data_IF_566794189883
#
_entry.id   IF_566794189883
#
_cell.length_a   1.000
_cell.length_b   1.000
_cell.length_c   1.000
_cell.angle_alpha   90.00
_cell.angle_beta   90.00
_cell.angle_gamma   90.00
#
_symmetry.space_group_name_H-M   'P 1'
#
loop_
_entity.id
_entity.type
_entity.pdbx_description
1 polymer ?
#
# COMPACT_ATOMS: atom_id res chain seq x y z
N UNK A 1 -25.46 27.71 47.47
CA UNK A 1 -24.18 28.58 47.45
C UNK A 1 -23.80 27.88 46.26
N UNK A 2 -24.50 28.67 44.94
CA UNK A 2 -24.18 28.05 43.78
C UNK A 2 -22.96 29.53 43.10
N UNK A 3 -21.93 28.72 42.93
CA UNK A 3 -20.87 29.65 42.17
C UNK A 3 -21.36 30.11 41.10
N UNK A 4 -21.22 31.35 40.20
CA UNK A 4 -21.58 31.77 38.88
C UNK A 4 -20.33 31.07 37.95
N UNK A 5 -21.00 30.28 36.60
CA UNK A 5 -20.00 30.08 35.54
C UNK A 5 -19.76 31.22 34.79
N UNK A 6 -18.26 31.19 34.80
CA UNK A 6 -17.48 32.71 34.52
C UNK A 6 -17.43 32.90 32.93
N UNK A 7 -17.96 33.87 32.70
CA UNK A 7 -18.31 33.92 31.10
C UNK A 7 -16.67 33.44 30.09
N UNK A 8 -16.09 33.29 30.78
CA UNK A 8 -14.04 32.80 30.03
C UNK A 8 -14.59 31.79 29.80
N UNK A 9 -15.36 30.83 30.52
CA UNK A 9 -15.59 29.16 29.59
C UNK A 9 -16.10 29.12 28.33
N UNK A 10 -16.82 30.23 27.89
CA UNK A 10 -17.44 30.13 26.37
C UNK A 10 -16.23 30.35 25.07
N UNK A 11 -15.35 31.41 25.46
CA UNK A 11 -14.10 31.45 24.92
C UNK A 11 -13.55 30.75 24.26
N UNK A 12 -13.13 29.68 25.39
CA UNK A 12 -12.34 28.18 25.27
C UNK A 12 -12.95 27.84 24.19
N UNK A 13 -14.12 27.20 23.65
CA UNK A 13 -14.75 26.25 23.03
C UNK A 13 -14.77 26.43 21.34
N UNK A 14 -14.65 27.77 21.08
CA UNK A 14 -14.49 28.51 19.56
C UNK A 14 -12.98 28.07 19.48
N UNK A 15 -12.03 28.28 19.97
CA UNK A 15 -10.52 27.30 20.01
C UNK A 15 -10.18 25.94 20.04
N UNK A 16 -11.27 25.32 19.69
CA UNK A 16 -10.57 23.83 19.50
C UNK A 16 -10.69 23.78 18.00
N UNK A 17 -8.48 23.51 17.96
CA UNK A 17 -7.98 23.04 16.70
C UNK A 17 -8.16 21.83 16.37
N UNK A 18 -9.21 21.96 15.26
CA UNK A 18 -9.32 20.39 14.36
C UNK A 18 -8.78 19.56 14.36
N UNK A 19 -8.74 18.91 15.28
CA UNK A 19 -7.13 17.41 15.13
C UNK A 19 -7.25 17.15 14.29
N UNK A 20 -6.13 17.24 13.29
CA UNK A 20 -6.13 16.68 12.08
C UNK A 20 -6.04 15.20 12.38
N UNK A 21 -6.91 14.30 11.88
CA UNK A 21 -6.88 13.12 11.94
C UNK A 21 -5.54 12.61 11.87
N UNK A 22 -4.55 11.41 12.97
CA UNK A 22 -3.68 10.77 12.05
C UNK A 22 -3.59 10.13 10.41
N UNK A 23 -2.81 10.78 9.74
CA UNK A 23 -3.19 10.72 8.13
C UNK A 23 -2.21 9.18 7.91
N UNK A 24 -2.87 8.26 8.79
CA UNK A 24 -1.95 6.65 8.28
C UNK A 24 -3.36 5.47 8.88
N UNK A 25 -2.96 5.19 7.39
CA UNK A 25 -3.84 3.44 6.80
C UNK A 25 -5.26 3.75 6.14
N UNK A 26 -5.09 4.37 5.11
CA UNK A 26 -6.16 4.13 4.06
C UNK A 26 -5.29 3.05 3.56
N UNK A 27 -5.59 1.60 3.62
CA UNK A 27 -5.07 0.78 2.76
C UNK A 27 -5.67 0.80 1.59
N UNK A 28 -5.00 0.47 0.21
CA UNK A 28 -5.28 0.95 -1.16
C UNK A 28 -6.35 -0.06 -1.15
N UNK A 29 -7.57 0.10 -1.86
CA UNK A 29 -8.51 -0.72 -2.38
C UNK A 29 -8.07 -1.91 -3.63
N UNK A 30 -6.78 -1.37 -4.24
CA UNK A 30 -5.71 -1.68 -4.94
C UNK A 30 -4.60 -2.37 -4.87
N UNK A 31 -4.05 -3.25 -5.20
CA UNK A 31 -3.02 -3.86 -4.76
C UNK A 31 -1.96 -4.72 -5.93
N UNK A 32 -1.09 -5.03 -6.06
CA UNK A 32 -0.44 -6.16 -7.45
C UNK A 32 -0.55 -7.06 -7.29
N UNK A 33 -0.64 -7.97 -7.99
CA UNK A 33 -0.60 -9.50 -7.80
C UNK A 33 0.05 -10.35 -9.08
N UNK A 34 1.01 -11.05 -8.81
CA UNK A 34 1.77 -11.80 -10.05
C UNK A 34 1.33 -13.02 -10.45
N UNK A 35 0.71 -12.91 -11.91
CA UNK A 35 0.54 -14.00 -12.60
C UNK A 35 1.80 -15.00 -13.01
N UNK A 36 1.89 -16.14 -12.30
CA UNK A 36 3.48 -17.27 -12.11
C UNK A 36 3.28 -17.48 -13.80
N UNK A 37 2.60 -17.87 -14.27
CA UNK A 37 2.12 -18.17 -15.51
C UNK A 37 2.62 -16.95 -16.83
N UNK A 38 3.32 -16.10 -16.09
CA UNK A 38 3.44 -14.73 -17.62
C UNK A 38 5.22 -14.75 -16.90
N UNK A 39 5.70 -14.67 -15.44
CA UNK A 39 6.36 -14.19 -14.85
C UNK A 39 8.00 -14.87 -14.94
N UNK A 40 8.95 -14.31 -15.61
CA UNK A 40 10.15 -14.43 -16.30
C UNK A 40 11.22 -15.43 -14.99
N UNK A 41 10.93 -15.43 -13.80
CA UNK A 41 11.81 -15.92 -12.93
C UNK A 41 10.38 -17.05 -12.52
N UNK A 42 9.41 -17.38 -12.77
CA UNK A 42 8.80 -18.41 -12.42
C UNK A 42 9.12 -19.16 -14.22
N UNK A 43 9.53 -18.69 -14.80
CA UNK A 43 9.94 -19.60 -16.41
C UNK A 43 11.49 -19.88 -16.76
N UNK A 44 12.04 -19.84 -15.19
CA UNK A 44 14.00 -20.17 -15.43
C UNK A 44 14.79 -18.57 -15.91
N UNK A 45 14.03 -17.44 -15.89
CA UNK A 45 14.82 -16.52 -16.26
C UNK A 45 15.11 -15.40 -15.38
N UNK A 46 16.09 -15.55 -14.73
CA UNK A 46 16.02 -14.69 -13.66
C UNK A 46 16.06 -12.99 -13.95
N UNK A 47 15.08 -12.53 -12.93
CA UNK A 47 14.61 -11.22 -13.22
C UNK A 47 13.82 -10.77 -11.49
N UNK A 48 14.48 -10.16 -11.03
CA UNK A 48 14.24 -9.04 -9.34
C UNK A 48 14.10 -7.60 -10.08
N UNK A 49 13.59 -7.38 -11.05
CA UNK A 49 12.98 -5.87 -11.36
C UNK A 49 11.93 -5.35 -10.61
N UNK A 50 11.02 -6.27 -10.17
CA UNK A 50 9.74 -5.59 -9.54
C UNK A 50 10.28 -5.60 -7.80
N UNK A 51 11.22 -6.34 -7.37
CA UNK A 51 11.50 -6.48 -5.95
C UNK A 51 12.49 -4.96 -5.65
N UNK A 52 13.22 -5.04 -6.48
CA UNK A 52 14.35 -3.74 -7.16
C UNK A 52 14.03 -2.43 -6.75
N UNK A 53 12.80 -2.69 -7.77
CA UNK A 53 12.28 -1.09 -7.83
C UNK A 53 11.11 -0.85 -6.91
N UNK A 54 10.51 -1.64 -6.31
CA UNK A 54 9.52 -1.75 -5.15
C UNK A 54 9.73 -0.46 -3.95
N UNK A 55 9.29 0.78 -4.27
CA UNK A 55 9.79 1.86 -2.95
C UNK A 55 9.46 1.59 -1.48
N UNK A 56 8.17 0.33 -1.63
CA UNK A 56 8.02 0.11 -0.29
C UNK A 56 8.83 -1.37 0.67
N UNK A 57 9.43 -1.00 1.70
CA UNK A 57 10.06 -2.08 2.29
C UNK A 57 8.86 -3.15 2.52
N UNK A 58 9.28 -4.08 1.73
CA UNK A 58 8.36 -5.32 2.55
C UNK A 58 7.49 -6.13 1.87
N UNK A 59 6.99 -5.11 0.67
CA UNK A 59 5.36 -5.18 0.13
C UNK A 59 5.97 -6.36 -1.70
N UNK A 60 7.15 -6.66 -1.45
CA UNK A 60 7.57 -7.80 -2.02
C UNK A 60 9.30 -8.41 -1.67
N UNK A 61 8.39 -9.95 -1.66
CA UNK A 61 9.29 -11.15 -0.70
C UNK A 61 9.94 -11.89 -2.26
N UNK A 62 11.18 -12.51 -2.15
CA UNK A 62 11.78 -13.40 -3.42
C UNK A 62 11.95 -14.47 -2.46
N UNK A 63 11.26 -15.62 -2.94
CA UNK A 63 11.73 -16.92 -2.46
C UNK A 63 12.58 -17.51 -3.64
N UNK A 64 13.69 -18.48 -3.52
CA UNK A 64 14.18 -18.95 -4.22
C UNK A 64 14.52 -18.16 -5.89
N UNK A 65 14.22 -17.11 -6.28
CA UNK A 65 13.90 -16.10 -7.15
C UNK A 65 12.99 -16.21 -7.27
N UNK A 66 11.91 -16.56 -7.25
CA UNK A 66 10.24 -16.63 -7.59
C UNK A 66 9.52 -15.07 -6.73
N UNK A 67 9.10 -14.10 -7.25
CA UNK A 67 8.53 -12.72 -6.49
C UNK A 67 7.28 -13.18 -5.93
N UNK A 68 6.48 -12.68 -4.79
CA UNK A 68 5.58 -12.68 -4.19
C UNK A 68 5.46 -11.37 -3.67
N UNK A 69 4.16 -10.63 -3.60
CA UNK A 69 3.82 -9.56 -3.27
C UNK A 69 2.87 -9.33 -1.70
N UNK A 70 3.30 -9.21 -0.83
CA UNK A 70 2.07 -8.61 0.42
C UNK A 70 1.53 -7.79 -0.44
N UNK A 71 0.21 -8.26 -0.01
CA UNK A 71 -1.21 -7.05 -0.29
C UNK A 71 -1.30 -6.23 0.81
N UNK A 72 -0.87 -6.56 2.42
CA UNK A 72 -0.84 -5.73 3.38
C UNK A 72 0.09 -4.68 3.52
N UNK A 73 1.78 -4.78 3.29
CA UNK A 73 2.61 -3.91 2.54
C UNK A 73 2.55 -3.12 1.37
N UNK A 74 1.38 -3.74 0.55
CA UNK A 74 1.72 -3.03 -0.27
C UNK A 74 0.62 -1.69 -0.83
N UNK A 75 1.18 -0.66 -1.51
CA UNK A 75 0.94 0.02 -1.62
C UNK A 75 -0.18 1.01 -2.90
N UNK A 76 -0.05 -0.13 -3.71
CA UNK A 76 -0.43 0.11 -5.08
C UNK A 76 -0.11 1.55 -6.09
N UNK A 77 1.46 1.74 -5.84
CA UNK A 77 2.00 2.55 -6.62
C UNK A 77 2.08 1.68 -7.94
N UNK A 78 2.27 1.12 -8.30
CA UNK A 78 2.13 0.53 -9.53
C UNK A 78 3.63 0.40 -10.53
N UNK A 79 4.59 0.88 -10.21
CA UNK A 79 5.90 0.57 -10.35
C UNK A 79 6.89 -0.58 -10.73
N UNK A 80 5.71 -1.43 -10.19
CA UNK A 80 6.36 -2.87 -10.40
C UNK A 80 5.69 -3.16 -11.60
N UNK A 81 4.46 -3.06 -12.07
CA UNK A 81 3.64 -3.53 -13.24
C UNK A 81 4.44 -3.05 -14.14
N UNK A 82 4.89 -0.98 -14.47
CA UNK A 82 4.93 -0.63 -15.30
C UNK A 82 7.06 -0.98 -15.66
N UNK A 83 7.55 -1.51 -14.99
CA UNK A 83 8.95 -2.16 -15.24
C UNK A 83 9.06 -3.77 -15.22
N UNK A 84 8.06 -3.89 -15.09
CA UNK A 84 8.15 -5.66 -15.64
C UNK A 84 8.54 -5.60 -16.93
N UNK A 85 9.66 -6.36 -17.38
CA UNK A 85 9.87 -6.56 -18.62
C UNK A 85 9.62 -7.97 -19.57
N UNK A 86 8.81 -8.53 -18.88
CA UNK A 86 7.85 -9.57 -19.45
C UNK A 86 6.91 -9.50 -20.15
N UNK A 87 7.37 -10.02 -21.66
CA UNK A 87 6.31 -9.53 -23.14
C UNK A 87 4.92 -9.93 -22.91
N UNK A 88 4.24 -10.12 -21.70
CA UNK A 88 3.01 -10.12 -21.39
C UNK A 88 3.18 -9.91 -19.72
N UNK A 89 3.08 -8.64 -19.68
CA UNK A 89 2.82 -8.24 -18.02
C UNK A 89 2.67 -9.03 -17.03
N UNK A 90 3.26 -9.55 -16.23
CA UNK A 90 3.12 -10.28 -15.38
C UNK A 90 2.86 -9.85 -14.00
N UNK A 91 2.72 -8.54 -13.92
CA UNK A 91 2.12 -8.36 -12.62
C UNK A 91 0.90 -7.05 -12.95
N UNK A 92 -0.18 -7.77 -12.74
CA UNK A 92 -1.51 -7.06 -12.63
C UNK A 92 -1.85 -6.13 -11.25
N UNK A 93 -2.49 -4.89 -11.59
CA UNK A 93 -3.31 -4.65 -10.20
C UNK A 93 -4.76 -5.49 -10.39
N UNK A 94 -5.00 -5.61 -8.55
CA UNK A 94 -6.29 -6.05 -8.51
C UNK A 94 -7.10 -5.83 -7.57
N UNK A 95 -8.02 -5.60 -6.76
CA UNK A 95 -8.78 -4.99 -6.18
C UNK A 95 -8.56 -5.97 -4.60
N UNK A 96 -8.09 -5.41 -3.68
CA UNK A 96 -7.56 -6.11 -2.33
C UNK A 96 -8.52 -6.63 -1.94
N UNK A 97 -10.05 -6.60 -1.72
CA UNK A 97 -10.91 -7.57 -1.66
C UNK A 97 -11.54 -8.82 -2.10
N UNK A 98 -10.75 -9.45 -3.17
CA UNK A 98 -11.39 -10.34 -4.18
C UNK A 98 -10.10 -11.58 -3.64
N UNK A 99 -10.29 -12.98 -3.23
CA UNK A 99 -9.83 -13.92 -2.85
C UNK A 99 -10.67 -14.98 -4.24
N UNK A 100 -9.80 -14.94 -5.24
CA UNK A 100 -10.33 -16.04 -6.20
C UNK A 100 -9.96 -17.44 -5.47
#
# INVERSE_FOLDING_TARGET
MSQPISRRHWLSSLLRPTRPTPSGAGSPAVVAEVIEARCLAYHHSPCSTCYERCPQPGAIHVTQGMPTIDPEACTGCEICIDLCPAPIKAIHRVPRSVPS
#
